data_IF_992031034579
#
_entry.id   IF_992031034579
#
_cell.length_a   1.000
_cell.length_b   1.000
_cell.length_c   1.000
_cell.angle_alpha   90.00
_cell.angle_beta   90.00
_cell.angle_gamma   90.00
#
_symmetry.space_group_name_H-M   'P 1'
#
loop_
_entity.id
_entity.type
_entity.pdbx_description
1 polymer ?
#
# COMPACT_ATOMS: atom_id res chain seq x y z
N UNK A 1 -12.04 2.65 -17.22
CA UNK A 1 -11.12 1.44 -17.01
C UNK A 1 -9.97 1.63 -15.79
N UNK A 2 -9.49 0.66 -15.56
CA UNK A 2 -8.66 0.62 -14.10
C UNK A 2 -7.29 1.30 -14.89
N UNK A 3 -7.00 0.76 -15.59
CA UNK A 3 -5.65 1.23 -16.93
C UNK A 3 -5.41 2.73 -16.99
N UNK A 4 -3.80 2.48 -16.50
CA UNK A 4 -3.57 4.01 -17.44
C UNK A 4 -2.03 3.55 -18.15
N UNK A 5 -2.70 4.69 -19.11
CA UNK A 5 -1.71 4.77 -20.64
C UNK A 5 0.18 4.97 -20.05
N UNK A 6 0.77 4.56 -20.24
CA UNK A 6 2.08 4.40 -19.86
C UNK A 6 2.79 3.51 -18.83
N UNK A 7 1.74 3.21 -17.60
CA UNK A 7 1.71 2.39 -16.68
C UNK A 7 1.88 0.74 -17.18
N UNK A 8 2.04 -0.39 -16.13
CA UNK A 8 1.48 -1.71 -16.10
C UNK A 8 -0.08 -1.80 -16.05
N UNK A 9 -0.48 -2.63 -17.09
CA UNK A 9 -2.14 -2.49 -16.65
C UNK A 9 -2.22 -3.43 -15.73
N UNK A 10 -3.67 -3.33 -15.21
CA UNK A 10 -4.13 -4.01 -13.64
C UNK A 10 -3.87 -5.29 -13.72
N UNK A 11 -4.28 -5.99 -14.91
CA UNK A 11 -3.69 -7.57 -15.21
C UNK A 11 -2.34 -7.80 -15.09
N UNK A 12 -0.99 -6.68 -15.40
CA UNK A 12 0.40 -7.49 -15.48
C UNK A 12 0.63 -6.87 -13.85
N UNK A 13 -0.01 -6.00 -13.18
CA UNK A 13 0.21 -5.82 -11.77
C UNK A 13 -0.10 -6.97 -11.04
N UNK A 14 -1.54 -7.60 -11.46
CA UNK A 14 -1.66 -8.70 -10.85
C UNK A 14 -1.07 -9.80 -10.73
N UNK A 15 -0.40 -10.02 -11.49
CA UNK A 15 0.25 -11.01 -12.27
C UNK A 15 1.79 -10.38 -11.45
N UNK A 16 2.37 -9.21 -11.45
CA UNK A 16 3.36 -8.88 -10.32
C UNK A 16 3.54 -9.16 -8.76
N UNK A 17 2.19 -8.84 -8.10
CA UNK A 17 1.68 -8.73 -6.91
C UNK A 17 1.49 -10.33 -6.51
N UNK A 18 1.33 -11.25 -7.23
CA UNK A 18 0.69 -12.34 -7.47
C UNK A 18 2.21 -13.26 -7.45
N UNK A 19 3.26 -13.03 -8.06
CA UNK A 19 4.31 -13.17 -8.08
C UNK A 19 5.24 -12.80 -6.70
N UNK A 20 5.09 -11.81 -6.18
CA UNK A 20 5.60 -11.29 -5.09
C UNK A 20 4.84 -11.94 -3.91
N UNK A 21 3.71 -12.26 -4.01
CA UNK A 21 3.38 -13.07 -2.66
C UNK A 21 3.63 -14.49 -2.91
N UNK A 22 3.86 -15.04 -4.28
CA UNK A 22 4.36 -16.28 -4.30
C UNK A 22 6.04 -16.92 -3.69
N UNK A 23 6.74 -15.50 -3.82
CA UNK A 23 8.11 -15.37 -3.12
C UNK A 23 8.32 -15.42 -1.69
N UNK A 24 7.23 -14.81 -0.91
CA UNK A 24 7.15 -15.20 0.51
C UNK A 24 7.15 -16.18 1.22
N UNK A 25 8.11 -16.60 2.54
CA UNK A 25 7.45 -17.71 3.33
C UNK A 25 6.23 -17.75 3.66
N UNK A 26 5.25 -18.94 4.26
CA UNK A 26 4.00 -18.45 4.48
C UNK A 26 3.70 -17.88 5.60
N UNK A 27 4.62 -17.61 6.58
CA UNK A 27 5.03 -16.45 7.50
C UNK A 27 4.72 -15.24 7.30
N UNK A 28 5.40 -14.97 6.20
CA UNK A 28 5.51 -13.57 5.73
C UNK A 28 4.65 -13.28 4.55
N UNK A 29 3.24 -14.15 3.99
CA UNK A 29 3.01 -13.87 3.31
C UNK A 29 1.16 -13.24 4.03
N UNK A 30 1.07 -13.73 5.30
CA UNK A 30 -0.26 -13.38 5.93
C UNK A 30 -0.31 -11.77 6.18
N UNK A 31 1.22 -11.45 6.45
CA UNK A 31 0.72 -9.99 6.92
C UNK A 31 1.80 -8.94 6.35
N UNK A 32 2.32 -9.58 5.08
CA UNK A 32 3.39 -8.44 3.54
C UNK A 32 2.31 -7.50 3.11
N UNK A 33 0.80 -7.67 2.75
CA UNK A 33 0.01 -6.95 2.35
C UNK A 33 -1.30 -7.15 3.37
N UNK A 34 -1.68 -5.86 3.39
CA UNK A 34 -2.80 -5.63 4.15
C UNK A 34 -4.51 -5.77 3.19
N UNK A 35 -5.17 -7.06 3.19
CA UNK A 35 -6.30 -7.19 2.23
C UNK A 35 -7.23 -6.37 3.24
N UNK A 36 -8.44 -5.89 2.20
CA UNK A 36 -9.20 -5.25 3.04
C UNK A 36 -10.07 -6.02 4.16
N UNK A 37 -10.05 -7.46 4.22
CA UNK A 37 -10.70 -8.14 5.40
C UNK A 37 -10.01 -7.81 6.42
N UNK A 38 -8.84 -8.19 6.59
CA UNK A 38 -8.00 -7.88 7.39
C UNK A 38 -7.87 -6.76 8.07
N UNK A 39 -7.74 -5.55 7.13
CA UNK A 39 -7.84 -4.18 7.65
C UNK A 39 -9.04 -3.57 8.55
N UNK A 40 -10.42 -4.35 8.10
CA UNK A 40 -11.68 -4.22 8.68
C UNK A 40 -11.20 -5.40 10.24
N UNK A 41 -10.55 -6.41 10.60
CA UNK A 41 -10.58 -6.29 11.52
C UNK A 41 -9.51 -5.87 12.69
N UNK A 42 -8.30 -5.40 11.91
CA UNK A 42 -7.70 -3.98 12.42
C UNK A 42 -8.39 -3.00 12.75
N UNK A 43 -9.01 -3.03 12.40
CA UNK A 43 -10.03 -0.84 12.86
C UNK A 43 -11.15 -1.68 13.84
N UNK A 44 -11.40 -3.13 13.78
CA UNK A 44 -12.66 -3.58 14.84
C UNK A 44 -11.42 -3.63 16.02
N UNK A 45 -10.16 -4.42 16.60
CA UNK A 45 -9.68 -4.36 17.49
C UNK A 45 -9.14 -3.00 17.90
N UNK A 46 -9.12 -1.84 17.04
CA UNK A 46 -8.28 -0.64 17.31
C UNK A 46 -9.71 0.25 17.96
N UNK A 47 -11.18 -0.26 17.24
CA UNK A 47 -12.42 0.45 18.09
C UNK A 47 -12.90 -0.54 19.24
N UNK A 48 -12.63 -1.01 19.05
CA UNK A 48 -13.09 -2.21 20.79
C UNK A 48 -11.84 -2.69 21.17
N UNK A 49 -10.87 -2.39 21.67
CA UNK A 49 -9.87 -3.42 21.94
C UNK A 49 -9.97 -3.49 23.63
N UNK A 50 -11.37 -3.72 24.46
CA UNK A 50 -11.65 -4.59 25.18
C UNK A 50 -12.27 -5.79 24.46
N UNK A 51 -12.73 -5.74 22.89
CA UNK A 51 -13.43 -7.00 22.42
C UNK A 51 -11.96 -8.18 22.38
N UNK A 52 -12.78 -9.23 22.90
CA UNK A 52 -11.98 -10.72 22.99
C UNK A 52 -12.23 -11.18 22.27
N UNK A 53 -12.95 -10.85 21.27
CA UNK A 53 -14.05 -12.08 19.92
C UNK A 53 -12.99 -11.72 18.58
N UNK A 54 -12.51 -10.62 18.48
CA UNK A 54 -12.07 -10.90 17.25
C UNK A 54 -10.40 -11.34 17.05
N UNK A 55 -10.30 -12.38 16.05
CA UNK A 55 -9.71 -13.04 15.78
C UNK A 55 -8.69 -14.00 17.33
N UNK A 56 -7.42 -14.00 16.76
CA UNK A 56 -6.51 -14.77 18.18
C UNK A 56 -5.89 -13.62 19.56
N UNK A 57 -5.35 -13.93 20.35
CA UNK A 57 -4.98 -12.75 21.32
C UNK A 57 -3.41 -12.37 20.99
N UNK A 58 -3.02 -13.29 20.06
CA UNK A 58 -1.85 -13.20 19.27
C UNK A 58 -1.68 -11.66 17.71
N UNK A 59 -2.90 -11.93 16.94
CA UNK A 59 -3.17 -10.90 16.36
C UNK A 59 -3.56 -9.74 17.13
N UNK A 60 -4.24 -9.39 17.81
CA UNK A 60 -4.94 -8.15 18.91
C UNK A 60 -3.66 -7.66 19.61
N UNK A 61 -2.49 -8.44 20.01
CA UNK A 61 -1.29 -7.66 20.78
C UNK A 61 -0.55 -7.07 19.41
N UNK A 62 -0.58 -7.93 18.05
CA UNK A 62 0.19 -7.43 17.24
C UNK A 62 -0.30 -6.15 16.81
N UNK A 63 -1.66 -6.39 16.40
CA UNK A 63 -2.56 -5.08 15.86
C UNK A 63 -2.62 -3.78 17.29
N UNK A 64 -2.35 -3.98 18.13
CA UNK A 64 -2.28 -2.52 18.78
C UNK A 64 -1.24 -2.07 19.06
N UNK A 65 -0.28 -3.19 18.64
CA UNK A 65 1.66 -2.82 18.77
C UNK A 65 1.95 -2.61 17.28
N UNK A 66 1.60 -2.36 16.10
CA UNK A 66 1.84 -1.68 15.44
C UNK A 66 1.41 -0.35 14.93
N UNK A 67 -0.35 -0.33 15.07
CA UNK A 67 -1.48 0.02 14.43
C UNK A 67 -1.95 1.27 15.12
N UNK A 68 -2.61 2.38 14.63
CA UNK A 68 -3.30 3.36 15.39
C UNK A 68 -4.68 3.94 14.51
N UNK A 69 -5.45 4.33 15.50
CA UNK A 69 -6.77 5.02 14.48
C UNK A 69 -5.73 6.48 14.75
N UNK A 70 -6.09 7.38 13.71
CA UNK A 70 -5.38 8.93 13.95
C UNK A 70 -7.05 9.41 12.76
N UNK A 71 -7.08 10.90 13.61
CA UNK A 71 -7.57 11.52 12.63
C UNK A 71 -6.91 12.28 11.28
N UNK A 72 -7.97 12.11 10.06
CA UNK A 72 -7.47 12.45 8.60
C UNK A 72 -7.02 13.95 8.74
N UNK A 73 -8.06 14.79 9.90
CA UNK A 73 -7.68 15.87 10.04
C UNK A 73 -6.09 16.57 10.59
N UNK A 74 -5.71 16.09 11.22
CA UNK A 74 -4.32 15.84 12.01
C UNK A 74 -3.19 15.64 11.10
N UNK A 75 -4.01 14.13 9.69
CA UNK A 75 -2.72 13.88 8.55
C UNK A 75 -2.79 14.86 7.66
N UNK A 76 -3.77 16.26 7.72
CA UNK A 76 -3.55 16.99 6.80
C UNK A 76 -4.67 16.21 5.23
N UNK A 77 -5.29 15.23 5.59
CA UNK A 77 -5.88 14.68 4.47
C UNK A 77 -7.25 15.15 4.40
N UNK A 78 -7.96 15.40 3.25
CA UNK A 78 -9.33 15.75 2.95
C UNK A 78 -10.32 14.81 3.84
N UNK A 79 -10.86 15.55 4.30
CA UNK A 79 -12.36 15.27 5.00
C UNK A 79 -14.00 15.42 4.54
N UNK A 80 -14.12 13.78 4.50
CA UNK A 80 -15.22 13.45 3.70
C UNK A 80 -16.62 14.09 4.62
N UNK A 81 -16.22 15.30 5.13
CA UNK A 81 -17.39 15.97 5.33
C UNK A 81 -18.64 15.88 6.30
N UNK A 82 -18.16 14.75 7.04
CA UNK A 82 -19.18 14.52 7.98
C UNK A 82 -19.04 14.69 9.46
N UNK A 83 -19.89 15.04 10.08
CA UNK A 83 -18.94 15.05 11.49
C UNK A 83 -18.46 14.44 12.69
N UNK A 84 -18.55 13.36 12.06
CA UNK A 84 -17.92 12.11 12.72
C UNK A 84 -15.73 12.35 12.01
N UNK A 85 -15.61 12.71 13.38
CA UNK A 85 -13.68 12.16 13.53
C UNK A 85 -13.50 11.38 12.45
N UNK A 86 -13.26 11.78 11.04
CA UNK A 86 -13.04 10.49 9.88
C UNK A 86 -11.95 9.91 10.52
N UNK A 87 -11.82 8.73 11.23
CA UNK A 87 -10.68 8.18 12.05
C UNK A 87 -10.30 7.58 10.92
N UNK A 88 -8.60 7.24 10.83
CA UNK A 88 -8.03 5.92 9.80
C UNK A 88 -6.96 5.13 10.56
N UNK A 89 -6.73 3.86 9.89
CA UNK A 89 -5.71 3.28 10.37
C UNK A 89 -4.38 3.24 9.77
N UNK A 90 -3.45 3.73 11.05
CA UNK A 90 -2.06 3.88 10.71
C UNK A 90 -1.25 3.39 11.10
N UNK A 91 0.13 3.32 10.42
CA UNK A 91 1.40 2.91 10.88
C UNK A 91 2.46 3.78 10.58
N UNK A 92 3.43 4.56 11.48
CA UNK A 92 4.28 5.45 11.68
C UNK A 92 3.74 6.16 11.21
N UNK A 93 2.30 7.24 11.68
CA UNK A 93 1.84 8.93 11.42
C UNK A 93 1.43 8.46 10.05
N UNK A 94 1.15 7.68 9.52
CA UNK A 94 0.80 7.08 7.56
C UNK A 94 -0.54 6.35 7.75
N UNK A 95 -1.20 6.80 6.98
CA UNK A 95 -2.40 5.23 6.33
C UNK A 95 -2.03 4.35 5.96
N UNK A 96 -2.58 3.35 6.86
CA UNK A 96 -1.99 2.10 6.10
C UNK A 96 -2.17 1.33 4.52
N UNK A 97 -1.99 0.77 3.77
CA UNK A 97 -1.84 0.88 2.47
C UNK A 97 -3.13 -0.29 2.42
N UNK A 98 -4.17 -0.54 1.66
CA UNK A 98 -4.74 -1.72 2.06
C UNK A 98 -4.86 -2.17 0.19
N UNK A 99 -4.42 -3.59 0.22
CA UNK A 99 -3.70 -4.24 -1.12
C UNK A 99 -4.78 -4.39 -2.25
N UNK A 100 -6.21 -4.23 -2.41
CA UNK A 100 -6.73 -3.82 -3.18
C UNK A 100 -6.69 -2.57 -4.08
N UNK A 101 -6.16 -1.64 -3.37
CA UNK A 101 -5.95 -0.17 -3.81
C UNK A 101 -4.34 -0.11 -4.22
N UNK A 102 -3.81 -1.30 -3.98
CA UNK A 102 -1.97 -0.61 -3.92
C UNK A 102 -1.84 -0.12 -5.62
N UNK A 103 -2.71 -0.55 -6.66
CA UNK A 103 -2.49 -0.61 -8.20
C UNK A 103 -2.43 1.54 -7.82
N UNK A 104 -4.02 1.65 -7.90
CA UNK A 104 -3.92 3.13 -8.18
C UNK A 104 -3.15 3.65 -7.29
N UNK A 105 -2.63 3.46 -5.90
CA UNK A 105 -1.42 3.79 -5.39
C UNK A 105 -0.23 3.84 -5.88
N UNK A 106 -0.36 3.10 -6.92
CA UNK A 106 1.44 2.68 -7.20
C UNK A 106 1.22 3.87 -8.63
N UNK A 107 0.24 3.86 -9.90
CA UNK A 107 0.50 4.68 -10.58
C UNK A 107 0.25 5.81 -10.01
N UNK A 108 -0.23 6.44 -9.59
CA UNK A 108 -0.41 7.84 -8.60
C UNK A 108 1.02 7.99 -8.15
N UNK A 109 1.52 7.50 -7.36
CA UNK A 109 2.92 7.60 -6.54
C UNK A 109 3.90 7.63 -7.69
N UNK A 110 4.06 6.62 -8.05
CA UNK A 110 5.00 6.54 -9.75
C UNK A 110 5.06 8.04 -10.41
N UNK A 111 3.97 7.52 -10.76
CA UNK A 111 3.86 9.08 -11.59
C UNK A 111 3.78 10.71 -11.05
N UNK A 112 3.84 10.84 -9.93
CA UNK A 112 4.33 11.75 -8.73
C UNK A 112 6.01 11.74 -8.69
N UNK A 113 6.56 10.88 -8.82
CA UNK A 113 8.29 10.65 -8.71
C UNK A 113 8.64 10.59 -10.02
N UNK A 114 7.79 11.27 -11.38
CA UNK A 114 8.48 11.46 -12.65
C UNK A 114 8.85 10.25 -13.17
N UNK A 115 8.06 9.49 -13.09
CA UNK A 115 9.04 7.86 -13.20
C UNK A 115 9.79 7.47 -13.51
N UNK A 116 10.42 7.72 -12.04
CA UNK A 116 11.56 7.90 -11.10
C UNK A 116 11.66 6.08 -10.53
N UNK A 117 12.97 5.91 -10.08
CA UNK A 117 13.91 4.25 -9.99
C UNK A 117 12.58 4.30 -8.64
N UNK A 118 13.23 2.66 -8.45
CA UNK A 118 12.50 2.33 -6.63
C UNK A 118 12.44 3.10 -5.64
N UNK A 119 13.54 3.90 -5.39
CA UNK A 119 14.22 4.31 -4.22
C UNK A 119 13.14 5.97 -4.26
N UNK A 120 12.93 6.56 -5.38
CA UNK A 120 12.04 7.65 -5.54
C UNK A 120 10.73 7.91 -5.34
N UNK A 121 10.45 6.89 -5.92
CA UNK A 121 8.63 6.19 -5.68
C UNK A 121 8.78 5.68 -4.48
N UNK A 122 9.12 5.13 -3.70
CA UNK A 122 9.17 4.62 -2.24
C UNK A 122 9.52 5.88 -1.35
N UNK A 123 10.01 6.73 -2.13
CA UNK A 123 10.01 8.01 -1.18
C UNK A 123 8.92 9.01 -1.30
N UNK A 124 8.53 9.26 -2.12
CA UNK A 124 6.89 9.32 -2.64
C UNK A 124 5.68 8.89 -2.14
N UNK A 125 5.68 7.64 -1.73
CA UNK A 125 4.87 6.45 -1.54
C UNK A 125 4.78 6.83 0.35
N UNK A 126 6.35 7.04 1.02
CA UNK A 126 5.96 7.15 2.38
C UNK A 126 5.54 8.32 2.67
N UNK A 127 5.41 9.42 1.76
CA UNK A 127 4.16 10.57 2.20
C UNK A 127 3.03 10.48 2.25
N UNK A 128 2.83 9.34 1.54
CA UNK A 128 1.19 9.27 1.60
C UNK A 128 0.42 8.00 2.34
N UNK A 129 1.36 6.56 2.29
CA UNK A 129 1.01 5.47 3.13
C UNK A 129 2.13 4.94 3.49
N UNK A 130 1.50 4.22 4.34
CA UNK A 130 2.57 3.15 5.45
C UNK A 130 1.97 1.71 4.33
N UNK A 131 3.04 0.71 5.21
CA UNK A 131 3.08 -0.73 4.88
C UNK A 131 3.04 -1.39 3.61
N UNK A 132 3.88 -0.71 2.47
CA UNK A 132 3.81 -1.00 0.80
C UNK A 132 5.23 -1.52 1.18
N UNK A 133 5.45 -2.74 0.51
CA UNK A 133 7.13 -3.57 0.33
C UNK A 133 7.71 -2.83 -0.90
N UNK A 134 8.80 -2.42 -0.45
CA UNK A 134 9.41 -2.02 -1.41
C UNK A 134 10.11 -2.92 -2.59
N UNK A 135 10.34 -4.27 -2.12
CA UNK A 135 10.34 -4.84 -3.53
C UNK A 135 9.13 -4.94 -4.36
N UNK A 136 7.73 -4.72 -3.77
CA UNK A 136 7.06 -5.09 -5.20
C UNK A 136 6.60 -3.72 -6.05
N UNK A 137 7.14 -2.29 -5.21
CA UNK A 137 7.39 -1.33 -5.48
C UNK A 137 8.45 -1.46 -6.64
N UNK A 138 9.30 -1.97 -6.40
CA UNK A 138 10.34 -1.84 -7.50
C UNK A 138 10.05 -3.02 -8.67
N UNK A 139 9.19 -3.81 -8.71
CA UNK A 139 8.75 -4.88 -9.62
C UNK A 139 7.97 -4.15 -10.73
N UNK A 140 6.67 -3.05 -10.13
CA UNK A 140 6.01 -2.34 -10.42
C UNK A 140 6.95 -1.39 -11.41
N UNK A 141 8.09 -0.97 -11.04
CA UNK A 141 8.52 0.48 -11.72
C UNK A 141 9.39 -0.56 -12.72
N UNK A 142 9.99 -1.44 -12.76
CA UNK A 142 10.53 -2.33 -13.52
C UNK A 142 9.71 -2.92 -14.76
N UNK A 143 7.96 -2.64 -14.64
CA UNK A 143 6.94 -3.03 -15.28
C UNK A 143 6.91 -2.04 -16.08
N UNK A 144 6.82 -0.85 -15.92
CA UNK A 144 6.32 0.55 -16.37
C UNK A 144 6.50 0.75 -18.07
N UNK A 145 5.92 0.93 -18.35
CA UNK A 145 5.80 0.77 -20.22
C UNK A 145 6.57 1.98 -20.56
N UNK A 146 6.55 3.09 -19.85
CA UNK A 146 7.30 4.69 -20.27
C UNK A 146 9.06 4.04 -19.49
N UNK A 147 9.11 3.46 -18.58
CA UNK A 147 10.25 3.63 -17.93
C UNK A 147 11.67 2.45 -19.23
N UNK A 148 10.65 1.25 -19.45
CA UNK A 148 11.08 0.48 -20.27
C UNK A 148 11.54 1.10 -22.12
N UNK A 149 10.65 1.51 -21.61
CA UNK A 149 11.40 2.56 -23.31
C UNK A 149 12.21 3.44 -23.15
N UNK A 150 12.59 4.06 -22.38
CA UNK A 150 13.57 5.15 -21.62
C UNK A 150 14.79 4.21 -21.45
N UNK A 151 14.68 3.30 -20.91
CA UNK A 151 15.95 2.11 -20.66
C UNK A 151 16.36 1.64 -21.98
N UNK A 152 15.42 1.55 -23.21
CA UNK A 152 15.51 0.63 -24.09
C UNK A 152 16.19 1.74 -25.32
N UNK A 153 15.71 3.52 -25.07
CA UNK A 153 16.46 4.40 -25.67
C UNK A 153 17.97 4.91 -25.10
N UNK A 154 18.28 4.45 -24.22
CA UNK A 154 19.57 4.22 -23.44
C UNK A 154 20.71 3.66 -24.43
N UNK A 155 20.57 2.59 -25.25
CA UNK A 155 21.47 1.88 -25.34
C UNK A 155 21.79 1.65 -27.08
N UNK A 156 21.45 2.88 -27.37
CA UNK A 156 21.91 3.39 -29.10
C UNK A 156 23.59 4.18 -28.87
N UNK A 157 24.79 3.66 -29.04
CA UNK A 157 25.61 4.23 -29.72
C UNK A 157 26.85 5.26 -29.07
#
# INVERSE_FOLDING_TARGET
PRDKWGFPTYAEYQFIESRYLSSLSVTKKSKALISQEMFDCIWDVLHHPAACTVRTPQFRFWVRKMFKLSNTLELGLPSAGSDNLDLVVTHEGRPVAVQEQLYEMFVFCHARAAHGGRDKTCRVIKKYYSWVPKELTQQFVKACHVCISRRGGDATY
#
